data_IF_360985727354
#
_entry.id   IF_360985727354
#
_cell.length_a   1.000
_cell.length_b   1.000
_cell.length_c   1.000
_cell.angle_alpha   90.00
_cell.angle_beta   90.00
_cell.angle_gamma   90.00
#
_symmetry.space_group_name_H-M   'P 1'
#
loop_
_entity.id
_entity.type
_entity.pdbx_description
1 polymer ?
#
# COMPACT_ATOMS: atom_id res chain seq x y z
N UNK A 1 -4.39 -24.79 77.90
CA UNK A 1 -4.25 -23.31 78.23
C UNK A 1 -4.87 -23.09 76.81
N UNK A 2 -6.18 -21.91 77.32
CA UNK A 2 -6.62 -21.17 76.48
C UNK A 2 -6.04 -20.02 76.20
N UNK A 3 -6.34 -19.40 74.83
CA UNK A 3 -6.42 -18.40 74.53
C UNK A 3 -6.77 -18.58 72.75
N UNK A 4 -8.04 -18.05 72.84
CA UNK A 4 -9.18 -17.57 71.78
C UNK A 4 -8.67 -16.20 71.36
N UNK A 5 -8.53 -15.14 70.32
CA UNK A 5 -9.72 -14.80 69.25
C UNK A 5 -9.71 -14.90 67.99
N UNK A 6 -10.44 -14.42 67.01
CA UNK A 6 -10.62 -14.50 65.66
C UNK A 6 -10.68 -13.07 65.03
N UNK A 7 -10.25 -12.57 64.00
CA UNK A 7 -10.37 -10.91 62.75
C UNK A 7 -10.09 -11.25 61.79
N UNK A 8 -11.21 -11.04 60.92
CA UNK A 8 -11.89 -10.48 60.00
C UNK A 8 -10.87 -10.40 58.39
N UNK A 9 -11.33 -11.02 57.65
CA UNK A 9 -11.23 -10.47 56.05
C UNK A 9 -10.31 -9.64 55.46
N UNK A 10 -9.39 -9.93 54.76
CA UNK A 10 -9.14 -8.65 53.20
C UNK A 10 -8.68 -9.43 52.21
N UNK A 11 -9.50 -9.57 51.36
CA UNK A 11 -8.52 -10.37 50.11
C UNK A 11 -7.81 -9.88 49.50
N UNK A 12 -6.60 -10.70 49.34
CA UNK A 12 -5.28 -9.89 48.28
C UNK A 12 -5.29 -11.39 47.83
N UNK A 13 -5.73 -10.84 46.51
CA UNK A 13 -5.35 -12.14 45.52
C UNK A 13 -3.61 -11.91 45.07
N UNK A 14 -2.55 -11.97 45.96
CA UNK A 14 -1.55 -12.14 45.45
C UNK A 14 -1.26 -12.77 44.15
N UNK A 15 -1.09 -11.78 42.94
CA UNK A 15 -0.50 -12.07 41.85
C UNK A 15 0.99 -12.84 41.41
N UNK A 16 0.38 -14.24 41.31
CA UNK A 16 1.64 -15.12 40.87
C UNK A 16 2.00 -14.92 39.74
N UNK A 17 3.22 -14.30 40.07
CA UNK A 17 3.81 -14.06 39.05
C UNK A 17 4.42 -15.17 38.53
N UNK A 18 4.13 -16.05 37.26
CA UNK A 18 5.11 -17.33 36.73
C UNK A 18 6.02 -16.69 35.71
N UNK A 19 7.20 -16.82 36.49
CA UNK A 19 8.29 -16.69 35.35
C UNK A 19 7.88 -17.84 34.12
N UNK A 20 7.63 -17.91 33.28
CA UNK A 20 8.13 -18.70 32.10
C UNK A 20 9.36 -18.71 32.07
N UNK A 21 10.15 -20.00 31.87
CA UNK A 21 11.55 -20.17 31.58
C UNK A 21 11.38 -20.14 29.57
N UNK A 22 12.90 -18.59 29.05
CA UNK A 22 12.65 -18.53 28.06
C UNK A 22 12.94 -19.80 26.14
N UNK A 23 12.98 -21.10 27.36
CA UNK A 23 13.94 -22.40 26.23
C UNK A 23 12.57 -23.39 25.94
N UNK A 24 11.29 -22.89 25.72
CA UNK A 24 10.41 -23.72 25.42
C UNK A 24 9.66 -22.95 24.32
N UNK A 25 9.31 -23.57 22.91
CA UNK A 25 8.89 -22.94 22.33
C UNK A 25 7.18 -23.07 22.69
N UNK A 26 6.60 -22.06 23.08
CA UNK A 26 5.31 -22.06 22.94
C UNK A 26 4.40 -23.01 21.85
N UNK A 27 3.78 -24.04 22.30
CA UNK A 27 3.12 -24.72 21.10
C UNK A 27 2.71 -23.19 19.83
N UNK A 28 2.39 -23.77 18.92
CA UNK A 28 2.49 -22.89 17.82
C UNK A 28 0.87 -23.18 18.54
N UNK A 29 -0.10 -21.76 18.50
CA UNK A 29 -1.73 -21.70 18.51
C UNK A 29 -2.02 -21.98 17.19
N UNK A 30 -2.83 -22.83 17.09
CA UNK A 30 -2.85 -23.24 15.61
C UNK A 30 -3.78 -21.95 15.22
N UNK A 31 -2.83 -21.16 14.10
CA UNK A 31 -3.74 -20.22 13.17
C UNK A 31 -5.11 -21.07 12.67
N UNK A 32 -5.79 -20.53 13.25
CA UNK A 32 -7.56 -21.26 12.82
C UNK A 32 -7.52 -20.52 11.16
N UNK A 33 -7.03 -21.22 10.28
CA UNK A 33 -6.93 -21.14 8.84
C UNK A 33 -8.66 -20.85 8.77
N UNK A 34 -8.95 -18.96 8.68
CA UNK A 34 -9.79 -18.82 8.10
C UNK A 34 -9.99 -18.91 6.64
N UNK A 35 -11.09 -20.35 6.24
CA UNK A 35 -10.74 -20.31 5.23
C UNK A 35 -11.95 -19.26 4.09
N UNK A 36 -11.35 -18.11 3.70
CA UNK A 36 -11.97 -17.49 2.90
C UNK A 36 -11.80 -18.00 1.75
N UNK A 37 -12.94 -18.28 0.95
CA UNK A 37 -13.33 -19.02 -0.40
C UNK A 37 -13.91 -18.52 -1.59
N UNK A 38 -14.08 -18.59 -2.93
CA UNK A 38 -14.84 -17.69 -4.15
C UNK A 38 -15.93 -19.11 -3.83
N UNK A 39 -16.88 -18.88 -4.03
CA UNK A 39 -17.80 -19.39 -4.35
C UNK A 39 -18.13 -20.04 -6.27
N UNK A 40 -17.83 -21.30 -6.37
CA UNK A 40 -17.62 -22.10 -7.40
C UNK A 40 -18.65 -22.33 -7.93
N UNK A 41 -19.70 -22.86 -7.61
CA UNK A 41 -21.33 -23.32 -8.48
C UNK A 41 -22.32 -22.07 -8.37
N UNK A 42 -22.97 -21.75 -8.88
CA UNK A 42 -24.42 -21.10 -8.94
C UNK A 42 -25.09 -21.51 -7.54
N UNK A 43 -25.07 -22.13 -7.34
CA UNK A 43 -25.34 -22.64 -5.58
C UNK A 43 -24.95 -21.84 -4.72
N UNK A 44 -23.85 -21.85 -4.69
CA UNK A 44 -22.60 -21.58 -3.97
C UNK A 44 -22.75 -20.46 -4.16
N UNK A 45 -23.20 -19.59 -5.06
CA UNK A 45 -23.43 -18.31 -5.33
C UNK A 45 -24.75 -17.17 -4.75
N UNK A 46 -25.45 -18.09 -5.23
CA UNK A 46 -26.99 -17.78 -4.40
C UNK A 46 -27.36 -18.51 -3.09
N UNK A 47 -26.55 -19.01 -2.35
CA UNK A 47 -26.36 -19.37 -0.82
C UNK A 47 -25.54 -18.35 0.21
N UNK A 48 -24.36 -17.86 -0.75
CA UNK A 48 -23.76 -16.62 -0.67
C UNK A 48 -24.78 -15.48 -0.77
N UNK A 49 -25.04 -14.96 -1.50
CA UNK A 49 -25.52 -14.11 -1.63
C UNK A 49 -26.64 -13.98 -0.76
N UNK A 50 -27.87 -15.13 -0.36
CA UNK A 50 -28.64 -15.34 0.74
C UNK A 50 -28.08 -14.64 1.87
N UNK A 51 -26.99 -15.34 2.19
CA UNK A 51 -26.14 -15.23 3.79
C UNK A 51 -25.57 -13.91 3.59
N UNK A 52 -25.75 -13.22 2.65
CA UNK A 52 -25.00 -11.97 2.88
C UNK A 52 -25.90 -10.83 2.75
N UNK A 53 -27.28 -11.08 2.09
CA UNK A 53 -28.53 -10.08 2.29
C UNK A 53 -28.34 -9.49 0.80
N UNK A 54 -27.85 -10.34 -0.34
CA UNK A 54 -27.13 -9.72 -1.98
C UNK A 54 -28.09 -10.47 -2.60
N UNK A 55 -29.35 -11.32 -2.10
CA UNK A 55 -30.56 -11.94 -3.15
C UNK A 55 -31.23 -11.06 -3.18
N UNK A 56 -32.07 -10.49 -2.51
CA UNK A 56 -32.69 -9.14 -3.05
C UNK A 56 -32.67 -7.84 -3.24
N UNK A 57 -33.24 -7.31 -4.13
CA UNK A 57 -33.27 -5.64 -4.51
C UNK A 57 -33.15 -4.94 -3.27
N UNK A 58 -33.99 -5.05 -2.62
CA UNK A 58 -34.21 -4.41 -1.09
C UNK A 58 -33.52 -4.63 -0.16
N UNK A 59 -32.65 -5.46 -0.47
CA UNK A 59 -31.55 -5.68 0.78
C UNK A 59 -30.35 -5.12 0.67
N UNK A 60 -30.56 -5.10 -0.70
CA UNK A 60 -29.10 -4.76 -1.67
C UNK A 60 -29.11 -3.28 -1.24
N UNK A 61 -30.08 -2.22 -1.62
CA UNK A 61 -29.83 -1.34 -1.94
C UNK A 61 -30.24 -0.63 -0.13
N UNK A 62 -30.59 -1.44 1.10
CA UNK A 62 -30.34 -1.28 2.34
C UNK A 62 -29.22 -1.09 2.64
N UNK A 63 -28.27 -1.87 2.52
CA UNK A 63 -27.00 -2.04 2.54
C UNK A 63 -26.45 -0.60 2.17
N UNK A 64 -26.74 -0.28 0.86
CA UNK A 64 -26.08 1.03 0.46
C UNK A 64 -26.45 2.29 1.03
N UNK A 65 -27.85 1.62 1.33
CA UNK A 65 -28.41 3.09 2.38
C UNK A 65 -27.98 3.41 3.43
N UNK A 66 -27.64 2.12 4.95
CA UNK A 66 -26.53 2.26 5.82
C UNK A 66 -25.60 2.91 5.48
N UNK A 67 -24.63 2.25 4.44
CA UNK A 67 -23.09 3.36 4.52
C UNK A 67 -23.11 4.34 3.91
N UNK A 68 -24.39 5.12 3.18
CA UNK A 68 -24.25 6.88 2.73
C UNK A 68 -25.03 7.45 4.32
N UNK A 69 -26.32 6.89 5.19
CA UNK A 69 -26.50 7.18 6.12
C UNK A 69 -25.29 7.04 7.30
N UNK A 70 -24.05 6.77 7.27
CA UNK A 70 -23.16 6.41 7.95
C UNK A 70 -22.50 7.92 7.52
N UNK A 71 -22.07 7.77 6.68
CA UNK A 71 -21.45 9.07 5.91
C UNK A 71 -21.85 10.69 5.80
N UNK A 72 -23.68 10.55 6.45
CA UNK A 72 -24.11 11.44 6.90
C UNK A 72 -23.85 11.53 8.76
N UNK A 73 -23.22 11.16 9.44
CA UNK A 73 -23.53 11.31 10.56
C UNK A 73 -23.87 10.06 11.45
N UNK A 74 -24.34 9.47 10.84
CA UNK A 74 -25.64 8.49 11.59
C UNK A 74 -24.29 7.25 12.61
N UNK A 75 -24.36 7.16 13.86
CA UNK A 75 -23.28 5.64 14.39
C UNK A 75 -24.03 4.75 14.49
N UNK A 76 -23.52 3.67 13.98
CA UNK A 76 -23.47 2.12 14.25
C UNK A 76 -22.57 1.71 13.82
N UNK A 77 -22.18 0.01 13.95
CA UNK A 77 -21.11 -0.63 13.73
C UNK A 77 -21.14 -0.91 12.44
N UNK A 78 -19.64 -0.39 12.05
CA UNK A 78 -19.71 -1.11 10.23
C UNK A 78 -19.37 -2.01 10.69
N UNK A 79 -19.75 -2.80 9.29
CA UNK A 79 -19.75 -3.89 8.55
C UNK A 79 -18.05 -3.98 8.58
N UNK A 80 -17.07 -5.38 8.22
CA UNK A 80 -16.29 -5.52 7.69
C UNK A 80 -15.45 -4.45 6.21
N UNK A 81 -16.84 -5.05 5.35
CA UNK A 81 -16.65 -4.40 3.84
C UNK A 81 -16.92 -2.87 3.88
N UNK A 82 -17.80 -2.65 4.96
CA UNK A 82 -17.70 -0.94 5.15
C UNK A 82 -16.54 -0.75 5.56
N UNK A 83 -15.90 -0.91 6.67
CA UNK A 83 -14.83 -0.69 7.11
C UNK A 83 -13.85 0.09 5.81
N UNK A 84 -13.79 -0.94 5.10
CA UNK A 84 -12.62 -1.09 4.00
C UNK A 84 -13.33 0.32 3.06
N UNK A 85 -14.31 0.22 2.65
CA UNK A 85 -15.35 1.38 2.12
C UNK A 85 -14.65 2.87 2.18
N UNK A 86 -14.79 3.12 3.69
CA UNK A 86 -14.49 4.06 4.19
C UNK A 86 -12.98 4.14 4.72
N UNK A 87 -12.47 3.36 4.50
CA UNK A 87 -10.90 3.57 4.77
C UNK A 87 -10.36 4.10 3.15
N UNK A 88 -11.14 3.51 2.13
CA UNK A 88 -10.76 3.71 1.08
C UNK A 88 -11.57 5.42 0.64
N UNK A 89 -12.57 5.93 0.99
CA UNK A 89 -12.52 6.98 1.04
C UNK A 89 -11.60 8.07 1.73
N UNK A 90 -11.30 7.92 2.67
CA UNK A 90 -10.41 8.87 3.38
C UNK A 90 -8.95 9.15 2.56
N UNK A 91 -8.69 7.93 1.30
CA UNK A 91 -7.39 8.30 0.37
C UNK A 91 -7.85 9.44 -0.20
N UNK A 92 -9.26 9.37 -0.62
CA UNK A 92 -9.91 10.65 -1.73
C UNK A 92 -9.53 11.75 -0.68
N UNK A 93 -10.54 11.70 0.59
CA UNK A 93 -9.66 13.09 1.33
C UNK A 93 -8.67 13.45 1.60
N UNK A 94 -7.73 12.70 1.67
CA UNK A 94 -6.19 12.89 1.95
C UNK A 94 -5.42 13.54 0.59
N UNK A 95 -6.03 12.70 -0.82
CA UNK A 95 -5.54 13.44 -1.69
C UNK A 95 -6.23 14.84 -2.67
N UNK A 96 -6.81 15.64 -1.56
CA UNK A 96 -7.19 16.62 -1.61
C UNK A 96 -6.76 17.57 -1.04
N UNK A 97 -5.61 17.11 0.33
CA UNK A 97 -5.23 17.75 1.48
C UNK A 97 -6.13 18.13 2.64
N UNK A 98 -7.26 16.83 2.93
CA UNK A 98 -7.82 17.24 4.04
C UNK A 98 -7.70 15.76 5.35
N UNK A 99 -6.81 16.39 5.77
CA UNK A 99 -5.85 15.44 6.46
C UNK A 99 -6.95 15.32 7.71
N UNK A 100 -7.07 16.61 8.36
CA UNK A 100 -7.95 16.51 9.63
C UNK A 100 -9.28 15.29 9.55
N UNK A 101 -9.74 15.76 8.43
CA UNK A 101 -11.17 14.60 8.39
C UNK A 101 -11.15 13.75 8.01
N UNK A 102 -9.90 13.00 7.39
CA UNK A 102 -9.73 11.87 7.60
C UNK A 102 -8.87 10.71 8.61
N UNK A 103 -8.53 11.49 9.02
CA UNK A 103 -7.55 11.45 10.33
C UNK A 103 -9.14 11.30 11.78
N UNK A 104 -10.28 12.04 11.23
CA UNK A 104 -11.58 12.02 12.08
C UNK A 104 -12.00 10.53 11.95
N UNK A 105 -12.49 10.76 10.12
CA UNK A 105 -13.20 9.63 9.90
C UNK A 105 -12.49 8.14 10.04
N UNK A 106 -11.49 8.05 9.85
CA UNK A 106 -10.81 6.81 10.39
C UNK A 106 -10.69 6.59 12.15
N UNK A 107 -10.51 7.48 13.02
CA UNK A 107 -10.70 7.30 14.01
C UNK A 107 -12.29 6.67 14.66
N UNK A 108 -13.16 7.19 13.75
CA UNK A 108 -14.54 6.71 13.76
C UNK A 108 -14.76 5.12 13.40
N UNK A 109 -14.06 4.54 12.60
CA UNK A 109 -14.29 3.10 11.93
C UNK A 109 -13.73 2.03 13.18
N UNK A 110 -12.63 2.88 13.68
CA UNK A 110 -11.53 2.10 14.73
C UNK A 110 -12.19 2.07 15.94
N UNK A 111 -12.92 2.78 16.94
CA UNK A 111 -13.60 3.02 17.86
C UNK A 111 -12.88 3.99 19.32
N UNK A 112 -11.38 3.70 18.23
CA UNK A 112 -10.13 4.80 19.13
C UNK A 112 -8.93 4.87 17.73
N UNK A 113 -7.99 5.77 18.79
CA UNK A 113 -6.86 6.58 17.97
C UNK A 113 -6.36 5.09 17.98
N UNK A 114 -5.71 5.02 16.64
CA UNK A 114 -4.73 3.71 16.52
C UNK A 114 -3.72 4.35 15.82
N UNK A 115 -2.61 3.69 16.14
CA UNK A 115 -1.15 4.16 15.91
C UNK A 115 -1.02 4.08 13.99
N UNK A 116 -0.55 5.03 13.84
CA UNK A 116 -0.25 5.51 12.22
C UNK A 116 0.46 4.78 11.37
N UNK A 117 1.12 3.06 11.69
CA UNK A 117 1.61 2.35 11.49
C UNK A 117 0.11 0.99 10.88
N UNK A 118 -0.74 1.20 11.98
CA UNK A 118 -1.98 0.11 11.79
C UNK A 118 -3.05 0.55 10.73
N UNK A 119 -3.19 2.23 10.56
CA UNK A 119 -3.85 2.48 9.38
C UNK A 119 -3.55 2.64 8.10
N UNK A 120 -1.59 2.77 7.88
CA UNK A 120 -0.84 2.55 7.00
C UNK A 120 -1.09 1.29 6.45
N UNK A 121 -0.83 0.44 7.34
CA UNK A 121 -1.27 -1.49 7.00
C UNK A 121 -2.80 -1.68 6.41
N UNK A 122 -3.75 -1.41 7.21
CA UNK A 122 -4.90 -0.70 6.55
C UNK A 122 -5.16 -0.50 4.74
N UNK A 123 -4.85 0.95 4.68
CA UNK A 123 -4.62 1.28 3.46
C UNK A 123 -4.23 0.82 2.86
N UNK A 124 -2.97 -0.07 2.82
CA UNK A 124 -2.10 -0.77 1.70
C UNK A 124 -3.01 -2.00 1.40
N UNK A 125 -3.49 -3.03 2.07
CA UNK A 125 -4.04 -3.59 2.21
C UNK A 125 -5.33 -3.74 1.87
N UNK A 126 -6.48 -2.52 1.79
CA UNK A 126 -7.88 -2.13 1.00
C UNK A 126 -7.13 -1.36 -0.31
N UNK A 127 -6.16 -1.23 -0.46
CA UNK A 127 -6.08 -1.01 -2.12
C UNK A 127 -5.55 -2.37 -2.71
N UNK A 128 -4.41 -2.95 -2.07
CA UNK A 128 -4.52 -4.46 -2.72
C UNK A 128 -5.83 -5.09 -2.92
N UNK A 129 -6.60 -5.24 -2.04
CA UNK A 129 -7.93 -5.43 -2.32
C UNK A 129 -8.52 -5.00 -3.38
N UNK A 130 -8.54 -3.89 -3.56
CA UNK A 130 -9.39 -3.10 -4.67
C UNK A 130 -8.75 -3.39 -6.08
N UNK A 131 -7.60 -3.76 -6.09
CA UNK A 131 -6.71 -4.15 -7.31
C UNK A 131 -7.00 -5.72 -7.70
N UNK A 132 -7.26 -6.50 -6.79
CA UNK A 132 -7.90 -7.89 -6.36
C UNK A 132 -9.24 -8.22 -7.27
N UNK A 133 -10.25 -7.07 -6.89
CA UNK A 133 -11.58 -7.33 -7.40
C UNK A 133 -11.47 -6.85 -8.70
N UNK A 134 -10.83 -5.95 -9.05
CA UNK A 134 -10.29 -4.97 -10.95
C UNK A 134 -9.98 -6.41 -11.34
N UNK A 135 -8.82 -7.14 -10.81
CA UNK A 135 -8.25 -7.98 -11.78
C UNK A 135 -9.49 -9.02 -12.19
N UNK A 136 -9.76 -9.52 -11.08
CA UNK A 136 -11.12 -10.73 -10.82
C UNK A 136 -12.52 -9.88 -11.49
N UNK A 137 -12.36 -9.14 -12.03
CA UNK A 137 -13.68 -8.41 -12.91
C UNK A 137 -14.05 -9.32 -14.66
N UNK A 138 -12.57 -9.37 -14.80
CA UNK A 138 -12.01 -10.30 -15.91
C UNK A 138 -12.50 -11.71 -15.75
N UNK A 139 -12.77 -12.22 -15.02
CA UNK A 139 -13.36 -13.45 -14.77
C UNK A 139 -14.36 -14.04 -14.69
N UNK A 140 -14.82 -12.91 -13.46
CA UNK A 140 -16.15 -13.28 -12.69
C UNK A 140 -17.01 -11.98 -12.97
N UNK A 141 -17.16 -11.23 -13.65
CA UNK A 141 -17.80 -10.11 -14.13
C UNK A 141 -18.08 -8.96 -13.00
N UNK A 142 -19.23 -8.70 -13.16
CA UNK A 142 -19.97 -8.00 -11.72
C UNK A 142 -19.98 -8.76 -10.13
N UNK A 143 -19.42 -10.27 -10.30
CA UNK A 143 -19.63 -11.20 -9.12
C UNK A 143 -17.93 -10.70 -8.58
N UNK A 144 -17.06 -10.29 -9.12
CA UNK A 144 -16.05 -9.50 -8.30
C UNK A 144 -16.15 -8.92 -7.83
N UNK A 145 -16.90 -7.98 -7.62
CA UNK A 145 -17.65 -7.22 -6.57
C UNK A 145 -18.20 -7.49 -5.40
N UNK A 146 -19.20 -8.55 -5.40
CA UNK A 146 -20.10 -9.39 -4.57
C UNK A 146 -18.88 -9.35 -3.29
N UNK A 147 -17.45 -10.29 -4.09
CA UNK A 147 -16.35 -11.07 -3.19
C UNK A 147 -16.24 -9.89 -1.73
N UNK A 148 -16.48 -8.38 -2.42
CA UNK A 148 -16.29 -7.47 -1.04
C UNK A 148 -16.95 -7.66 -0.24
N UNK A 149 -18.33 -8.09 -0.14
CA UNK A 149 -19.11 -8.74 0.59
C UNK A 149 -19.05 -9.90 0.81
N UNK A 150 -19.17 -10.96 0.41
CA UNK A 150 -18.95 -12.12 0.60
C UNK A 150 -18.27 -12.53 1.36
N UNK A 151 -16.71 -12.50 0.78
CA UNK A 151 -15.61 -13.11 1.89
C UNK A 151 -15.84 -12.21 3.38
N UNK A 152 -16.13 -11.01 3.35
CA UNK A 152 -16.32 -10.62 4.52
C UNK A 152 -15.19 -10.37 5.34
N UNK A 153 -13.92 -10.25 4.62
CA UNK A 153 -12.80 -10.00 6.00
C UNK A 153 -12.46 -9.28 6.93
N UNK A 154 -12.52 -10.17 8.18
CA UNK A 154 -12.13 -8.28 9.03
C UNK A 154 -11.01 -7.72 8.50
N UNK A 155 -11.03 -6.57 8.77
CA UNK A 155 -9.69 -5.70 8.59
C UNK A 155 -8.38 -6.23 9.22
N UNK A 156 -8.44 -6.83 10.24
CA UNK A 156 -7.40 -7.18 11.25
C UNK A 156 -6.53 -8.73 10.10
N UNK A 157 -7.64 -9.32 9.74
CA UNK A 157 -7.24 -10.15 8.58
C UNK A 157 -6.65 -9.97 7.37
N UNK A 158 -7.58 -9.07 6.67
CA UNK A 158 -6.93 -8.58 5.67
C UNK A 158 -5.80 -7.92 5.75
N UNK A 159 -5.66 -7.28 6.96
CA UNK A 159 -3.82 -6.42 6.99
C UNK A 159 -3.23 -7.93 7.17
N UNK A 160 -3.03 -8.75 7.29
CA UNK A 160 -1.89 -9.76 7.55
C UNK A 160 -2.07 -10.60 6.04
N UNK A 161 -2.88 -10.36 5.07
CA UNK A 161 -2.73 -11.05 3.61
C UNK A 161 -1.30 -10.92 2.29
N UNK A 162 -0.82 -11.79 2.51
CA UNK A 162 0.41 -11.59 2.08
C UNK A 162 0.07 -12.07 0.10
N UNK A 163 0.99 -11.73 -0.64
CA UNK A 163 0.86 -12.04 -1.53
C UNK A 163 0.67 -13.44 -2.21
N UNK A 164 0.98 -14.40 -1.55
CA UNK A 164 0.22 -15.84 -1.28
C UNK A 164 -1.10 -16.07 -1.07
N UNK A 165 -2.31 -15.17 -0.20
CA UNK A 165 -3.30 -15.05 0.02
C UNK A 165 -3.99 -14.47 -0.75
N UNK A 166 -3.57 -13.36 -1.67
CA UNK A 166 -3.99 -12.61 -2.82
C UNK A 166 -3.87 -13.80 -4.10
N UNK A 167 -3.28 -14.54 -3.98
CA UNK A 167 -3.10 -15.51 -5.13
C UNK A 167 -4.01 -16.95 -4.80
N UNK A 168 -3.77 -17.24 -3.88
CA UNK A 168 -4.87 -18.44 -3.61
C UNK A 168 -6.02 -17.71 -3.61
N UNK A 169 -6.28 -16.49 -3.45
CA UNK A 169 -8.62 -16.30 -3.93
C UNK A 169 -8.23 -15.74 -5.60
N UNK A 170 -7.47 -15.28 -5.97
CA UNK A 170 -7.12 -15.64 -7.79
C UNK A 170 -7.02 -16.81 -7.78
N UNK A 171 -6.33 -18.37 -7.50
CA UNK A 171 -6.61 -19.22 -7.87
C UNK A 171 -7.37 -20.43 -8.03
N UNK A 172 -8.20 -20.10 -7.23
CA UNK A 172 -9.96 -20.16 -7.39
C UNK A 172 -10.81 -19.82 -7.81
N UNK A 173 -10.35 -18.76 -8.63
CA UNK A 173 -11.68 -18.14 -9.45
C UNK A 173 -11.56 -19.20 -10.76
N UNK A 174 -12.84 -20.13 -11.51
CA UNK A 174 -12.87 -20.33 -12.53
C UNK A 174 -12.47 -19.70 -13.50
N UNK A 175 -11.96 -20.45 -14.79
CA UNK A 175 -12.03 -20.18 -16.28
C UNK A 175 -13.10 -19.21 -16.60
N UNK A 176 -13.05 -17.89 -17.40
CA UNK A 176 -13.32 -17.34 -17.94
C UNK A 176 -15.32 -17.35 -17.72
N UNK A 177 -16.51 -16.83 -16.91
CA UNK A 177 -17.66 -17.03 -16.63
C UNK A 177 -18.35 -16.06 -17.94
N UNK A 178 -19.30 -16.87 -18.50
CA UNK A 178 -20.31 -16.28 -18.97
C UNK A 178 -21.15 -15.08 -18.28
N UNK A 179 -21.21 -13.98 -19.27
CA UNK A 179 -21.52 -13.01 -19.11
C UNK A 179 -23.44 -13.32 -18.38
N UNK A 180 -23.87 -13.09 -17.35
CA UNK A 180 -25.46 -13.43 -17.10
C UNK A 180 -25.81 -11.69 -16.67
N UNK A 181 -27.01 -11.69 -17.08
CA UNK A 181 -27.89 -10.71 -16.40
C UNK A 181 -28.57 -10.44 -15.07
N UNK A 182 -27.91 -9.97 -14.07
CA UNK A 182 -28.10 -10.28 -12.57
C UNK A 182 -28.45 -9.07 -12.34
N UNK A 183 -29.28 -9.13 -10.89
CA UNK A 183 -29.76 -7.90 -10.39
C UNK A 183 -28.52 -7.19 -9.59
N UNK A 184 -27.32 -7.85 -9.04
CA UNK A 184 -26.70 -7.33 -8.38
C UNK A 184 -25.68 -7.03 -9.35
N UNK A 185 -25.48 -6.88 -10.79
CA UNK A 185 -24.70 -5.98 -11.77
C UNK A 185 -25.29 -4.64 -11.87
N UNK A 186 -26.83 -4.48 -11.39
CA UNK A 186 -27.29 -2.91 -11.63
C UNK A 186 -27.13 -2.45 -10.33
N UNK A 187 -26.03 -2.83 -9.38
CA UNK A 187 -25.64 -2.18 -7.94
C UNK A 187 -24.62 -2.71 -7.90
N UNK A 188 -23.71 -2.60 -8.19
CA UNK A 188 -22.16 -3.25 -8.31
C UNK A 188 -21.84 -2.99 -6.83
N UNK A 189 -20.84 -3.82 -6.02
CA UNK A 189 -20.45 -3.36 -4.78
C UNK A 189 -18.82 -3.03 -5.20
N UNK A 190 -18.58 -1.84 -6.73
CA UNK A 190 -17.39 -1.63 -7.06
C UNK A 190 -17.42 -0.46 -5.84
N UNK A 191 -15.85 -0.64 -5.34
CA UNK A 191 -15.73 0.42 -3.96
C UNK A 191 -16.01 1.92 -4.56
N UNK A 192 -15.60 2.51 -5.62
CA UNK A 192 -15.15 3.44 -5.97
C UNK A 192 -16.72 4.56 -6.46
N UNK A 193 -17.59 3.44 -6.71
CA UNK A 193 -19.39 3.95 -6.94
C UNK A 193 -19.95 4.16 -5.59
N UNK A 194 -19.80 3.36 -4.42
CA UNK A 194 -19.55 3.25 -2.97
C UNK A 194 -19.39 4.48 -2.67
N UNK A 195 -17.82 4.76 -2.88
CA UNK A 195 -17.40 5.70 -2.05
C UNK A 195 -17.95 7.39 -2.54
N UNK A 196 -18.49 7.32 -4.40
CA UNK A 196 -19.76 8.40 -4.33
C UNK A 196 -21.02 8.69 -3.25
N UNK A 197 -21.26 7.62 -3.11
CA UNK A 197 -22.13 7.92 -1.88
C UNK A 197 -21.96 8.44 -0.22
N UNK A 198 -20.88 8.11 -0.19
CA UNK A 198 -20.15 8.60 1.27
C UNK A 198 -19.35 9.74 0.97
N UNK A 199 -18.88 10.65 -0.49
CA UNK A 199 -18.39 11.71 -0.75
C UNK A 199 -19.13 11.90 -2.12
N UNK A 200 -20.39 12.80 -2.06
CA UNK A 200 -20.76 13.05 -3.16
C UNK A 200 -20.38 14.39 -3.85
N UNK A 201 -19.41 15.00 -3.07
CA UNK A 201 -18.83 16.03 -3.31
C UNK A 201 -17.71 16.10 -4.04
N UNK A 202 -17.26 14.87 -4.07
CA UNK A 202 -16.04 14.10 -5.33
C UNK A 202 -16.42 13.46 -6.36
N UNK A 203 -15.78 14.07 -7.78
CA UNK A 203 -16.25 14.00 -8.90
C UNK A 203 -15.62 12.13 -9.31
N UNK A 204 -16.56 11.26 -9.54
CA UNK A 204 -15.53 10.01 -10.14
C UNK A 204 -14.41 10.06 -10.69
N UNK A 205 -13.93 10.85 -11.38
CA UNK A 205 -12.81 10.94 -11.93
C UNK A 205 -11.78 10.96 -10.84
N UNK A 206 -12.29 12.00 -10.07
CA UNK A 206 -11.18 12.55 -8.71
C UNK A 206 -10.98 10.99 -7.80
N UNK A 207 -12.15 10.26 -7.53
CA UNK A 207 -11.98 9.36 -7.44
C UNK A 207 -11.10 8.05 -7.40
N UNK A 208 -11.62 8.02 -9.25
CA UNK A 208 -10.49 7.18 -9.93
C UNK A 208 -8.72 7.01 -9.66
N UNK A 209 -8.74 8.49 -9.43
CA UNK A 209 -7.55 9.15 -10.03
C UNK A 209 -6.78 8.59 -8.02
N UNK A 210 -7.02 9.13 -7.25
CA UNK A 210 -7.25 8.62 -5.88
C UNK A 210 -6.75 7.01 -5.68
N UNK A 211 -7.73 6.43 -6.05
CA UNK A 211 -7.94 5.14 -5.53
C UNK A 211 -6.64 4.05 -6.75
N UNK A 212 -6.68 4.75 -7.69
CA UNK A 212 -5.34 4.07 -8.77
C UNK A 212 -6.19 3.09 -9.74
N UNK A 213 -8.02 3.32 -10.18
CA UNK A 213 -8.60 2.15 -10.22
C UNK A 213 -9.77 2.68 -11.47
N UNK A 214 -9.96 2.42 -12.19
CA UNK A 214 -11.01 2.65 -13.21
C UNK A 214 -11.91 1.24 -13.94
N UNK A 215 -11.98 0.10 -13.53
CA UNK A 215 -12.52 -0.95 -13.94
C UNK A 215 -14.14 -0.84 -14.63
N UNK A 216 -14.88 -0.21 -13.67
CA UNK A 216 -16.11 0.28 -14.45
C UNK A 216 -15.72 1.58 -15.01
N UNK A 217 -16.95 2.12 -15.78
CA UNK A 217 -16.70 3.32 -16.99
C UNK A 217 -18.18 4.65 -16.37
N UNK A 218 -17.95 5.50 -16.83
CA UNK A 218 -19.33 6.49 -16.37
C UNK A 218 -20.12 6.09 -16.82
N UNK A 219 -20.43 5.60 -18.12
CA UNK A 219 -22.44 4.83 -18.48
C UNK A 219 -22.54 3.83 -17.23
N UNK A 220 -21.84 3.32 -16.35
CA UNK A 220 -22.00 2.03 -15.54
C UNK A 220 -22.34 2.82 -14.16
N UNK A 221 -21.46 3.88 -14.13
CA UNK A 221 -21.76 5.44 -12.69
C UNK A 221 -23.07 5.84 -12.83
N UNK A 222 -23.59 6.23 -14.00
CA UNK A 222 -24.73 6.72 -14.30
C UNK A 222 -25.83 6.09 -13.84
N UNK A 223 -25.83 4.56 -14.41
CA UNK A 223 -26.50 3.74 -14.04
C UNK A 223 -27.06 3.16 -12.82
N UNK A 224 -26.05 3.30 -12.54
CA UNK A 224 -25.87 2.77 -10.92
C UNK A 224 -26.13 3.77 -9.52
N UNK A 225 -26.71 5.46 -10.04
CA UNK A 225 -26.87 6.18 -9.37
C UNK A 225 -28.42 6.29 -10.17
N UNK A 226 -28.41 5.90 -10.71
CA UNK A 226 -29.91 6.01 -11.29
C UNK A 226 -31.21 5.00 -10.64
N UNK A 227 -30.57 3.94 -11.01
CA UNK A 227 -31.08 2.58 -9.97
C UNK A 227 -30.83 2.83 -8.32
N UNK A 228 -29.78 3.04 -7.87
CA UNK A 228 -30.04 3.46 -5.98
C UNK A 228 -31.06 4.11 -6.36
N UNK A 229 -30.69 5.62 -7.07
CA UNK A 229 -32.27 6.61 -6.45
C UNK A 229 -33.46 6.18 -6.93
N UNK A 230 -33.65 5.32 -7.80
CA UNK A 230 -34.82 4.87 -8.14
C UNK A 230 -35.60 3.66 -7.36
N UNK A 231 -34.79 3.01 -6.74
CA UNK A 231 -34.84 2.01 -5.64
C UNK A 231 -34.74 1.02 -6.37
N UNK A 232 -34.78 0.51 -7.95
CA UNK A 232 -35.31 -0.28 -8.66
C UNK A 232 -34.16 -0.81 -9.62
N UNK A 233 -33.08 -2.10 -9.06
CA UNK A 233 -32.88 -2.63 -9.56
C UNK A 233 -33.22 -3.84 -10.64
N UNK A 234 -32.21 -3.75 -11.58
CA UNK A 234 -33.20 -4.84 -12.78
C UNK A 234 -31.57 -5.60 -13.50
N UNK A 235 -32.50 -6.61 -13.50
CA UNK A 235 -30.84 -7.64 -14.02
C UNK A 235 -30.51 -6.85 -15.19
N UNK A 236 -28.85 -6.59 -15.53
CA UNK A 236 -28.30 -6.49 -16.49
C UNK A 236 -26.72 -6.88 -16.73
N UNK A 237 -25.90 -6.52 -17.56
CA UNK A 237 -25.09 -6.67 -18.05
C UNK A 237 -24.44 -5.16 -17.50
N UNK A 238 -23.15 -5.11 -16.52
CA UNK A 238 -21.92 -4.14 -17.04
C UNK A 238 -21.41 -4.28 -17.96
N UNK A 239 -20.77 -3.04 -18.04
CA UNK A 239 -20.08 -3.13 -19.86
C UNK A 239 -19.40 -4.28 -19.55
N UNK A 240 -19.39 -5.04 -20.37
CA UNK A 240 -17.80 -6.03 -20.85
C UNK A 240 -16.85 -5.46 -21.33
N UNK A 241 -15.60 -5.70 -20.74
CA UNK A 241 -14.64 -4.90 -21.31
C UNK A 241 -14.53 -6.07 -22.38
N UNK A 242 -15.21 -5.48 -23.81
CA UNK A 242 -15.32 -6.85 -24.86
C UNK A 242 -13.80 -6.65 -25.83
N UNK A 243 -13.03 -7.98 -25.52
CA UNK A 243 -11.90 -8.09 -26.23
C UNK A 243 -10.45 -7.16 -25.50
N UNK A 244 -10.65 -6.19 -24.37
CA UNK A 244 -9.68 -5.69 -24.09
C UNK A 244 -8.87 -6.23 -22.63
N UNK A 245 -8.98 -7.25 -22.65
CA UNK A 245 -8.12 -8.36 -20.99
C UNK A 245 -7.19 -7.04 -20.18
N UNK A 246 -6.93 -6.06 -20.34
CA UNK A 246 -6.38 -5.43 -19.38
C UNK A 246 -7.29 -4.04 -18.61
N UNK A 247 -6.93 -3.56 -17.54
CA UNK A 247 -7.02 -2.40 -16.40
C UNK A 247 -6.56 -1.57 -16.97
N UNK A 248 -7.21 -0.51 -18.45
CA UNK A 248 -6.59 0.57 -19.07
C UNK A 248 -6.19 1.91 -18.11
N UNK A 249 -5.65 1.35 -17.32
CA UNK A 249 -4.88 2.64 -16.56
C UNK A 249 -4.05 3.58 -17.63
N UNK A 250 -5.13 4.06 -18.55
CA UNK A 250 -4.77 5.74 -19.34
C UNK A 250 -4.30 6.67 -18.50
N UNK A 251 -2.71 6.96 -18.72
CA UNK A 251 -2.38 8.10 -18.07
C UNK A 251 -2.79 9.40 -18.99
N UNK A 252 -3.59 10.63 -18.11
CA UNK A 252 -4.13 11.91 -18.91
C UNK A 252 -2.75 12.08 -19.41
N UNK A 253 -2.73 12.84 -20.70
CA UNK A 253 -1.50 13.49 -20.79
C UNK A 253 -1.44 15.05 -20.30
N UNK A 254 -0.46 15.74 -19.42
CA UNK A 254 -0.24 16.67 -18.21
C UNK A 254 -0.47 17.90 -19.27
N UNK A 255 -1.07 18.56 -18.50
CA UNK A 255 -1.18 20.30 -19.09
C UNK A 255 -0.31 20.91 -18.73
N UNK A 256 0.19 21.73 -19.40
CA UNK A 256 1.23 22.74 -19.56
C UNK A 256 1.05 23.84 -18.42
N UNK A 257 1.39 24.09 -17.29
CA UNK A 257 1.12 24.75 -15.97
C UNK A 257 2.29 25.96 -15.92
N UNK A 258 2.34 26.79 -16.00
CA UNK A 258 3.48 28.21 -15.59
C UNK A 258 4.17 27.60 -14.27
N UNK A 259 5.68 28.46 -14.10
CA UNK A 259 6.66 28.39 -12.65
C UNK A 259 5.58 29.42 -12.17
N UNK A 260 5.56 28.71 -11.03
CA UNK A 260 5.78 29.86 -9.80
C UNK A 260 6.70 30.52 -8.96
N UNK A 261 7.11 31.93 -8.72
CA UNK A 261 8.11 32.58 -8.77
C UNK A 261 8.56 32.29 -6.96
N UNK A 262 9.77 32.43 -6.73
CA UNK A 262 10.91 32.42 -5.40
C UNK A 262 10.03 33.50 -4.19
N UNK A 263 10.37 32.45 -3.29
CA UNK A 263 10.72 33.96 -1.71
C UNK A 263 12.31 33.24 -1.32
N UNK A 264 12.70 34.57 -0.97
CA UNK A 264 14.18 34.72 -0.42
C UNK A 264 14.20 34.96 1.24
N UNK A 265 15.71 33.51 1.14
CA UNK A 265 16.58 33.95 2.62
C UNK A 265 15.67 33.36 3.95
N UNK A 266 16.13 32.50 4.75
CA UNK A 266 17.87 33.13 5.16
C UNK A 266 18.67 31.96 5.58
N UNK A 267 20.32 32.27 6.27
CA UNK A 267 20.92 31.63 6.51
C UNK A 267 20.89 30.86 7.93
N UNK A 268 21.04 29.17 8.14
CA UNK A 268 21.78 29.11 9.30
C UNK A 268 22.27 27.81 8.77
N UNK A 269 23.95 27.25 9.04
CA UNK A 269 24.51 26.34 9.03
C UNK A 269 24.01 24.89 9.30
N UNK A 270 23.02 23.85 8.65
CA UNK A 270 22.69 22.69 9.71
C UNK A 270 23.06 21.82 8.10
N UNK A 271 23.53 20.39 8.28
CA UNK A 271 23.34 19.26 7.61
C UNK A 271 22.22 18.91 7.18
N UNK A 272 21.58 19.28 6.01
CA UNK A 272 20.73 18.91 5.25
C UNK A 272 20.00 17.80 6.04
N UNK A 273 19.11 17.53 6.71
CA UNK A 273 18.42 16.30 6.85
C UNK A 273 16.95 16.09 6.07
N UNK A 274 16.69 14.98 5.70
CA UNK A 274 15.52 14.81 4.64
C UNK A 274 14.54 14.47 5.36
N UNK A 275 14.45 14.71 6.20
CA UNK A 275 13.33 14.89 7.60
C UNK A 275 11.72 15.75 7.17
N UNK A 276 13.08 16.90 7.41
CA UNK A 276 12.08 18.02 6.76
C UNK A 276 11.40 17.90 5.92
N UNK A 277 11.22 17.99 4.22
CA UNK A 277 10.52 17.76 3.24
C UNK A 277 9.56 16.61 3.70
N UNK A 278 9.40 15.32 4.16
CA UNK A 278 8.47 14.51 4.43
C UNK A 278 7.99 14.39 5.68
N UNK A 279 6.41 15.11 5.56
CA UNK A 279 5.69 14.92 6.76
C UNK A 279 6.27 13.41 7.03
N UNK A 280 6.60 13.07 8.56
CA UNK A 280 7.30 12.16 9.14
C UNK A 280 5.98 11.30 9.78
N UNK A 281 5.82 10.05 10.03
CA UNK A 281 5.58 9.38 11.10
C UNK A 281 6.08 7.77 10.73
N UNK A 282 6.50 7.02 11.75
CA UNK A 282 7.65 6.26 12.45
C UNK A 282 6.46 4.94 11.93
N UNK A 283 6.85 3.67 11.89
CA UNK A 283 8.60 2.61 11.48
C UNK A 283 8.15 1.31 12.25
N UNK A 284 8.65 0.51 11.44
CA UNK A 284 8.67 -0.82 11.46
C UNK A 284 10.20 -1.84 10.56
N UNK A 285 10.62 -2.58 11.53
CA UNK A 285 12.15 -2.66 11.21
C UNK A 285 12.41 -4.20 10.95
N UNK A 286 13.34 -4.48 10.02
CA UNK A 286 13.97 -5.62 9.69
C UNK A 286 14.96 -5.67 9.97
N UNK A 287 14.71 -6.92 10.29
CA UNK A 287 15.90 -7.91 10.72
C UNK A 287 17.36 -7.82 9.60
N UNK A 288 18.83 -7.12 9.13
CA UNK A 288 19.34 -7.76 7.99
C UNK A 288 20.39 -8.42 9.23
N UNK A 289 20.27 -10.26 8.52
CA UNK A 289 21.07 -11.35 9.00
C UNK A 289 22.59 -11.07 8.07
N UNK A 290 22.80 -10.08 7.63
CA UNK A 290 24.19 -10.33 7.39
C UNK A 290 24.74 -8.94 7.86
N UNK A 291 25.70 -8.63 8.62
CA UNK A 291 26.34 -7.56 9.00
C UNK A 291 27.02 -6.97 7.92
N UNK A 292 26.71 -5.61 7.49
CA UNK A 292 26.97 -4.49 6.28
C UNK A 292 27.88 -3.51 7.61
N UNK A 293 28.74 -3.29 7.21
CA UNK A 293 29.76 -2.45 7.85
C UNK A 293 30.09 -1.48 6.49
N UNK A 294 29.12 -0.26 6.93
CA UNK A 294 29.37 0.87 5.74
C UNK A 294 28.11 -0.44 4.19
N UNK A 295 28.86 -0.48 3.47
CA UNK A 295 28.28 -0.37 2.07
C UNK A 295 28.88 -2.09 1.52
N UNK A 296 28.07 -2.49 0.44
CA UNK A 296 27.99 -3.91 0.10
C UNK A 296 27.89 -3.69 -1.23
N UNK A 297 28.30 -4.52 -2.08
CA UNK A 297 27.62 -4.27 -3.34
C UNK A 297 27.65 -5.32 -4.10
N UNK A 298 26.30 -5.81 -4.74
CA UNK A 298 25.90 -6.85 -5.39
C UNK A 298 25.18 -7.14 -7.02
N UNK A 299 25.41 -8.36 -7.67
CA UNK A 299 25.64 -8.15 -9.15
C UNK A 299 23.88 -8.13 -9.54
N UNK A 300 23.45 -7.38 -10.48
CA UNK A 300 22.00 -6.88 -10.97
C UNK A 300 22.01 -8.47 -11.61
N UNK A 301 20.45 -9.01 -11.89
CA UNK A 301 20.61 -9.99 -12.91
C UNK A 301 20.30 -9.26 -14.30
N UNK A 302 20.59 -9.85 -15.21
CA UNK A 302 20.36 -9.67 -16.52
C UNK A 302 18.72 -9.15 -16.84
N UNK A 303 17.91 -9.47 -16.01
CA UNK A 303 16.55 -9.10 -15.94
C UNK A 303 16.56 -7.74 -15.91
N UNK A 304 16.66 -7.32 -14.29
CA UNK A 304 16.82 -6.60 -13.18
C UNK A 304 17.60 -5.46 -14.26
N UNK A 305 18.64 -5.68 -14.97
CA UNK A 305 19.46 -4.95 -15.46
C UNK A 305 18.35 -4.27 -16.87
N UNK A 306 17.80 -4.99 -17.65
CA UNK A 306 17.26 -4.79 -18.80
C UNK A 306 15.45 -3.57 -18.19
N UNK A 307 15.31 -4.13 -17.20
CA UNK A 307 13.92 -3.39 -17.00
C UNK A 307 14.76 -1.55 -15.88
N UNK A 308 15.59 -2.19 -15.56
CA UNK A 308 16.46 -0.86 -14.93
C UNK A 308 16.34 0.18 -16.35
N UNK A 309 17.30 -0.41 -16.90
CA UNK A 309 17.34 0.93 -18.67
C UNK A 309 16.70 1.31 -19.40
N UNK A 310 15.28 0.49 -19.15
CA UNK A 310 14.08 0.60 -19.91
C UNK A 310 13.42 1.66 -18.65
N UNK A 311 13.51 2.01 -17.53
CA UNK A 311 13.15 2.70 -16.64
C UNK A 311 14.09 4.24 -16.88
N UNK A 312 14.94 4.15 -17.42
CA UNK A 312 15.86 5.84 -18.11
C UNK A 312 15.24 6.32 -19.22
N UNK A 313 13.76 5.33 -19.80
CA UNK A 313 12.92 6.23 -21.16
C UNK A 313 12.01 7.17 -20.81
N UNK A 314 11.60 6.90 -19.38
CA UNK A 314 10.08 7.31 -18.57
C UNK A 314 10.62 8.56 -17.97
N UNK A 315 10.78 9.63 -18.06
CA UNK A 315 11.25 10.42 -17.26
C UNK A 315 10.48 11.53 -17.50
N UNK A 316 9.32 11.84 -16.36
CA UNK A 316 8.77 12.75 -15.73
C UNK A 316 9.33 13.69 -14.48
N UNK A 317 10.05 14.66 -15.00
CA UNK A 317 10.33 15.29 -13.47
C UNK A 317 9.28 15.62 -12.80
N UNK A 318 9.31 14.81 -11.41
CA UNK A 318 8.21 15.32 -10.24
C UNK A 318 8.66 16.60 -9.79
N UNK A 319 9.86 16.73 -9.29
CA UNK A 319 10.53 17.71 -8.12
C UNK A 319 12.03 17.83 -8.31
N UNK A 320 12.46 19.29 -8.59
CA UNK A 320 13.86 19.22 -8.41
C UNK A 320 14.52 19.93 -6.94
N UNK A 321 15.60 19.36 -6.47
CA UNK A 321 15.83 19.93 -4.87
C UNK A 321 17.16 20.24 -5.11
N UNK A 322 17.36 21.38 -4.80
CA UNK A 322 18.77 22.08 -4.95
C UNK A 322 18.82 22.89 -3.52
N UNK A 323 19.92 22.02 -2.50
CA UNK A 323 20.02 22.72 -1.06
C UNK A 323 21.54 22.49 -0.86
N UNK A 324 22.37 23.74 -0.33
CA UNK A 324 23.88 23.45 0.36
C UNK A 324 24.56 22.23 -1.10
N UNK A 325 24.81 22.93 -2.19
CA UNK A 325 25.83 22.47 -3.00
C UNK A 325 25.11 20.96 -3.28
N UNK A 326 24.23 20.23 -2.61
CA UNK A 326 23.62 19.14 -3.51
C UNK A 326 22.52 19.61 -4.08
N UNK A 327 22.60 18.53 -5.62
CA UNK A 327 21.37 19.24 -6.33
C UNK A 327 20.44 17.65 -7.27
N UNK A 328 19.42 17.37 -6.40
CA UNK A 328 18.44 15.97 -6.78
C UNK A 328 17.21 16.16 -7.30
N UNK A 329 17.16 15.43 -8.51
CA UNK A 329 16.25 15.30 -9.58
C UNK A 329 15.55 14.41 -9.03
N UNK A 330 14.17 14.66 -8.43
CA UNK A 330 13.15 13.63 -8.21
C UNK A 330 12.27 13.13 -9.69
N UNK A 331 12.21 11.55 -10.24
CA UNK A 331 11.76 11.89 -11.33
C UNK A 331 9.98 10.93 -10.57
N UNK A 332 8.79 11.52 -11.55
CA UNK A 332 7.54 10.74 -10.88
C UNK A 332 7.73 9.05 -10.97
N UNK A 333 7.63 8.56 -9.88
CA UNK A 333 6.94 6.31 -9.74
C UNK A 333 6.04 5.99 -10.45
N UNK A 334 6.48 5.73 -11.82
CA UNK A 334 5.22 4.65 -12.45
C UNK A 334 5.36 3.61 -11.66
N UNK A 335 4.23 3.08 -11.43
CA UNK A 335 3.82 1.70 -10.75
C UNK A 335 3.77 0.68 -11.68
N UNK A 336 3.50 0.71 -12.77
CA UNK A 336 3.94 -0.44 -14.09
C UNK A 336 5.67 -0.65 -14.39
N UNK A 337 6.47 0.39 -14.23
CA UNK A 337 7.46 0.35 -14.65
C UNK A 337 8.53 0.30 -13.35
N UNK A 338 8.51 1.05 -12.33
CA UNK A 338 9.48 1.50 -11.11
C UNK A 338 9.21 0.61 -9.93
N UNK A 339 7.88 -0.15 -10.09
CA UNK A 339 7.21 -0.99 -9.13
C UNK A 339 8.34 -2.75 -8.82
N UNK A 340 8.09 -3.01 -9.90
CA UNK A 340 8.40 -4.44 -10.64
C UNK A 340 9.98 -4.33 -10.58
N UNK A 341 10.43 -3.29 -10.35
CA UNK A 341 12.34 -3.52 -10.46
C UNK A 341 12.42 -3.26 -9.23
N UNK A 342 12.06 -2.79 -8.26
CA UNK A 342 12.01 -2.19 -6.78
C UNK A 342 11.70 -3.70 -6.07
N UNK A 343 10.86 -3.92 -6.59
CA UNK A 343 9.99 -5.22 -6.47
C UNK A 343 11.12 -6.23 -6.46
N UNK A 344 11.45 -6.91 -7.54
CA UNK A 344 12.65 -7.62 -7.76
C UNK A 344 14.16 -7.37 -7.21
N UNK A 345 14.05 -6.50 -7.45
CA UNK A 345 15.67 -6.46 -6.59
C UNK A 345 15.80 -6.43 -5.10
N UNK A 346 14.21 -6.24 -4.25
CA UNK A 346 14.31 -7.30 -2.65
C UNK A 346 14.39 -8.34 -3.36
N UNK A 347 13.28 -9.40 -3.77
CA UNK A 347 13.09 -10.40 -3.79
C UNK A 347 14.27 -11.50 -3.81
N UNK A 348 15.80 -10.73 -5.37
CA UNK A 348 16.71 -10.96 -5.21
C UNK A 348 17.55 -10.86 -3.94
N UNK A 349 17.60 -10.16 -3.15
CA UNK A 349 18.00 -9.86 -1.84
C UNK A 349 17.68 -10.64 -0.68
N UNK A 350 16.60 -11.27 -1.01
CA UNK A 350 15.35 -12.38 -0.49
C UNK A 350 16.49 -13.70 -0.36
N UNK A 351 16.12 -13.77 -1.68
CA UNK A 351 16.76 -14.94 -2.06
C UNK A 351 18.29 -15.30 -1.51
N UNK A 352 18.76 -14.26 -2.11
CA UNK A 352 20.42 -14.47 -1.13
C UNK A 352 20.68 -14.04 -0.11
N UNK A 353 19.61 -14.47 0.88
CA UNK A 353 19.85 -14.41 2.13
C UNK A 353 20.24 -13.06 2.88
N UNK A 354 20.31 -11.92 1.85
CA UNK A 354 20.75 -10.64 2.74
C UNK A 354 19.64 -9.97 3.74
N UNK A 355 18.49 -10.57 3.37
CA UNK A 355 17.48 -9.66 3.90
C UNK A 355 16.15 -10.91 4.29
N UNK A 356 15.68 -10.86 5.25
CA UNK A 356 14.51 -11.44 5.75
C UNK A 356 13.15 -11.82 4.99
N UNK A 357 12.55 -12.87 4.15
CA UNK A 357 11.48 -12.72 3.67
C UNK A 357 9.90 -12.23 4.32
N UNK A 358 10.30 -11.50 5.31
CA UNK A 358 9.48 -10.78 6.02
C UNK A 358 8.41 -9.57 5.23
N UNK A 359 7.45 -9.09 5.39
CA UNK A 359 6.67 -7.63 4.72
C UNK A 359 7.76 -6.82 4.94
N UNK A 360 8.65 -6.16 3.83
CA UNK A 360 9.59 -5.16 4.07
C UNK A 360 8.86 -4.22 3.36
N UNK A 361 8.37 -3.05 4.39
CA UNK A 361 8.15 -1.61 4.39
C UNK A 361 9.50 -1.15 3.74
N UNK A 362 8.98 -0.64 2.31
CA UNK A 362 10.10 0.15 1.12
C UNK A 362 9.67 1.60 1.18
N UNK A 363 10.08 2.56 1.13
CA UNK A 363 9.78 3.55 0.72
C UNK A 363 10.95 3.73 -0.83
N UNK A 364 10.54 4.14 -1.85
CA UNK A 364 10.71 3.98 -3.22
C UNK A 364 10.85 5.61 -3.48
N UNK A 365 12.05 5.84 -4.03
CA UNK A 365 12.28 6.95 -5.33
C UNK A 365 13.08 6.91 -6.52
N UNK A 366 12.44 7.38 -7.98
CA UNK A 366 13.24 7.26 -8.63
C UNK A 366 14.46 8.57 -8.82
N UNK A 367 15.52 8.82 -8.70
CA UNK A 367 16.23 9.84 -8.81
C UNK A 367 17.67 10.18 -9.32
N UNK A 368 17.91 11.35 -9.87
CA UNK A 368 18.87 11.77 -10.10
C UNK A 368 19.88 12.73 -9.50
N UNK A 369 20.77 12.18 -8.82
CA UNK A 369 22.30 13.34 -8.77
C UNK A 369 23.00 14.07 -9.12
N UNK A 370 22.82 14.96 -9.11
CA UNK A 370 24.06 15.92 -10.78
C UNK A 370 25.17 15.98 -9.63
N UNK A 371 25.14 16.05 -7.98
CA UNK A 371 26.44 16.67 -7.83
C UNK A 371 25.69 16.94 -6.31
N UNK A 372 27.29 16.58 -5.26
CA UNK A 372 27.13 16.59 -3.87
C UNK A 372 26.89 15.53 -3.37
N UNK A 373 26.66 15.31 -1.96
CA UNK A 373 26.02 14.33 -1.00
C UNK A 373 24.82 13.71 -0.80
N UNK A 374 24.83 12.51 -0.65
CA UNK A 374 23.53 11.55 -0.16
C UNK A 374 23.98 10.99 1.08
N UNK A 375 23.59 11.40 2.44
CA UNK A 375 23.62 9.87 3.25
C UNK A 375 22.82 9.37 3.57
N UNK A 376 22.56 8.37 3.94
CA UNK A 376 21.66 7.71 4.65
C UNK A 376 21.42 7.39 5.79
N UNK A 377 20.06 7.59 6.08
CA UNK A 377 18.98 8.19 7.33
C UNK A 377 19.95 7.07 8.45
N UNK A 378 20.18 7.36 9.52
CA UNK A 378 19.93 6.77 11.11
C UNK A 378 18.82 5.50 10.31
N UNK A 379 19.03 4.44 11.33
CA UNK A 379 18.14 3.25 11.46
C UNK A 379 17.59 2.59 10.16
N UNK A 380 18.38 2.94 8.84
CA UNK A 380 17.82 2.91 7.55
C UNK A 380 19.05 1.80 6.80
N UNK A 381 18.63 1.01 6.00
CA UNK A 381 19.31 0.80 4.98
C UNK A 381 18.91 1.16 3.92
N UNK A 382 19.03 1.82 2.98
CA UNK A 382 19.34 1.99 1.26
C UNK A 382 19.74 0.95 0.19
N UNK A 383 18.99 0.65 -1.02
CA UNK A 383 19.61 -0.13 -1.73
C UNK A 383 19.35 0.92 -2.94
N UNK A 384 20.65 0.91 -3.85
CA UNK A 384 20.99 1.89 -5.26
C UNK A 384 20.82 0.63 -6.55
N UNK A 385 19.61 0.98 -7.31
CA UNK A 385 19.79 0.28 -8.45
C UNK A 385 20.08 1.18 -9.90
N UNK A 386 21.50 1.52 -9.56
CA UNK A 386 21.66 2.10 -11.35
C UNK A 386 20.67 2.03 -12.64
N UNK A 387 20.45 2.77 -13.28
CA UNK A 387 19.57 3.09 -14.02
C UNK A 387 19.98 3.59 -15.51
N UNK A 388 20.53 3.74 -15.20
CA UNK A 388 21.87 4.48 -16.62
C UNK A 388 23.14 4.25 -16.92
N UNK A 389 23.54 3.87 -17.95
CA UNK A 389 24.79 3.50 -18.41
C UNK A 389 25.69 4.83 -18.90
N UNK A 390 26.50 4.84 -18.56
CA UNK A 390 27.40 6.20 -18.87
C UNK A 390 28.54 5.87 -19.84
N UNK A 391 28.79 6.73 -20.93
CA UNK A 391 29.31 6.22 -21.73
C UNK A 391 31.02 6.45 -22.02
N UNK A 392 31.45 6.84 -20.70
CA UNK A 392 32.77 7.01 -19.66
C UNK A 392 32.39 6.40 -18.09
N UNK A 393 33.67 5.78 -17.97
CA UNK A 393 33.59 4.86 -16.53
C UNK A 393 33.53 6.48 -15.44
N UNK A 394 31.99 6.02 -14.73
CA UNK A 394 31.95 7.11 -13.86
C UNK A 394 32.57 6.46 -12.17
N UNK A 395 32.36 7.23 -11.51
CA UNK A 395 33.16 6.83 -9.99
C UNK A 395 32.44 7.40 -9.34
N UNK A 396 31.91 7.09 -8.19
CA UNK A 396 31.27 7.69 -6.77
C UNK A 396 31.75 7.55 -6.01
N UNK A 397 32.31 8.39 -4.83
CA UNK A 397 32.95 8.17 -3.33
C UNK A 397 31.58 7.54 -2.39
N UNK A 398 32.06 6.55 -1.52
CA UNK A 398 31.10 6.44 -0.75
C UNK A 398 32.28 6.21 0.56
N UNK A 399 31.44 6.97 1.96
CA UNK A 399 32.28 7.12 2.83
C UNK A 399 31.05 7.06 3.95
N UNK A 400 32.09 7.08 5.10
CA UNK A 400 31.15 7.18 6.61
C UNK A 400 32.55 7.55 7.71
N UNK A 401 32.48 8.19 8.96
CA UNK A 401 33.16 8.38 9.88
C UNK A 401 34.79 7.84 9.73
N UNK A 402 34.55 5.79 9.36
CA UNK A 402 35.63 5.21 9.60
C UNK A 402 36.29 4.84 8.17
N UNK A 403 35.45 5.18 7.03
CA UNK A 403 36.31 4.98 5.30
C UNK A 403 35.84 5.81 4.76
N UNK A 404 36.20 5.77 3.33
CA UNK A 404 36.06 6.58 2.57
C UNK A 404 37.06 5.86 1.08
N UNK A 405 35.57 5.25 0.05
CA UNK A 405 36.07 4.82 -0.68
C UNK A 405 35.93 5.03 -2.19
N UNK A 406 36.49 5.13 -3.25
CA UNK A 406 35.54 5.26 -4.41
C UNK A 406 35.25 4.16 -5.84
N UNK A 407 34.05 3.66 -5.78
CA UNK A 407 33.95 2.64 -6.51
C UNK A 407 33.40 3.27 -7.59
N UNK A 408 33.69 1.81 -9.10
CA UNK A 408 32.71 2.10 -9.94
C UNK A 408 31.50 2.39 -10.25
N UNK A 409 30.97 3.09 -10.39
CA UNK A 409 29.19 3.02 -11.07
C UNK A 409 29.20 2.48 -12.37
N UNK A 410 28.32 1.27 -11.94
CA UNK A 410 27.89 0.11 -13.47
C UNK A 410 26.86 -0.06 -13.42
N UNK A 411 26.26 -0.31 -14.12
CA UNK A 411 24.64 -0.81 -14.63
C UNK A 411 24.06 -2.15 -14.12
N UNK A 412 25.43 -3.19 -13.90
CA UNK A 412 25.40 -3.92 -13.64
C UNK A 412 25.89 -4.59 -12.00
N UNK A 413 25.71 -3.46 -10.95
CA UNK A 413 25.93 -3.68 -10.09
C UNK A 413 25.13 -3.11 -8.88
N UNK A 414 24.32 -3.17 -8.56
CA UNK A 414 23.36 -2.50 -6.92
C UNK A 414 24.71 -1.95 -6.05
N UNK A 415 23.62 -1.53 -4.95
CA UNK A 415 24.55 -0.82 -3.33
C UNK A 415 23.61 -1.04 -2.39
N UNK A 416 24.19 -1.67 -1.31
CA UNK A 416 23.42 -1.68 -0.35
C UNK A 416 24.55 -0.74 0.45
N UNK A 417 23.28 -0.14 0.97
CA UNK A 417 24.16 1.15 1.85
C UNK A 417 23.68 0.84 2.96
N UNK A 418 24.43 1.06 4.41
CA UNK A 418 24.03 1.12 5.96
C UNK A 418 23.76 2.22 6.31
N UNK A 419 22.89 2.54 7.13
CA UNK A 419 22.92 3.77 7.82
C UNK A 419 23.87 5.09 8.47
N UNK A 420 24.09 5.84 7.56
CA UNK A 420 25.26 6.98 8.36
C UNK A 420 26.13 7.00 6.46
N UNK A 421 25.81 5.47 6.16
CA UNK A 421 26.85 5.97 4.89
C UNK A 421 26.53 7.36 3.98
N UNK A 422 27.75 7.91 3.05
CA UNK A 422 27.39 9.18 2.84
C UNK A 422 27.75 8.43 1.15
N UNK A 423 26.62 9.04 -0.16
CA UNK A 423 27.31 8.64 -1.75
C UNK A 423 27.61 10.04 -1.85
N UNK A 424 28.86 10.36 -2.39
CA UNK A 424 29.10 11.51 -2.95
C UNK A 424 29.40 11.20 -5.06
N UNK A 425 29.00 12.44 -5.35
CA UNK A 425 29.20 12.82 -6.85
C UNK A 425 29.84 13.94 -7.24
N UNK A 426 30.19 13.91 -8.06
CA UNK A 426 31.02 14.96 -8.91
C UNK A 426 30.47 14.75 -10.44
N UNK A 427 29.41 13.69 -11.12
CA UNK A 427 29.04 13.50 -11.88
C UNK A 427 27.51 13.04 -11.94
N UNK A 428 26.86 13.51 -12.72
CA UNK A 428 25.29 13.18 -12.66
C UNK A 428 24.50 11.67 -12.94
N UNK A 429 24.56 11.24 -11.65
CA UNK A 429 24.07 9.53 -11.72
C UNK A 429 22.57 9.34 -11.37
N UNK A 430 22.24 8.53 -12.00
CA UNK A 430 20.45 8.10 -11.68
C UNK A 430 20.32 7.25 -11.28
N UNK A 431 19.00 6.29 -10.62
CA UNK A 431 19.05 5.13 -9.69
C UNK A 431 17.47 5.19 -9.28
N UNK A 432 17.23 4.16 -9.06
CA UNK A 432 16.29 3.98 -8.26
C UNK A 432 17.09 3.61 -6.74
N UNK A 433 16.01 4.38 -5.90
CA UNK A 433 16.51 4.09 -4.20
C UNK A 433 15.59 3.57 -3.59
N UNK A 434 15.35 2.50 -2.97
CA UNK A 434 14.54 2.20 -1.95
C UNK A 434 15.34 1.70 -0.75
N UNK A 435 14.57 2.71 0.31
CA UNK A 435 14.88 2.90 1.52
C UNK A 435 14.25 2.00 2.59
N UNK A 436 14.82 0.91 3.10
CA UNK A 436 14.29 0.07 4.17
C UNK A 436 14.27 0.35 5.75
N UNK A 437 13.84 0.98 6.50
CA UNK A 437 13.61 1.36 8.11
C UNK A 437 14.41 0.15 8.63
N UNK A 438 15.23 0.08 9.58
CA UNK A 438 16.31 -0.83 10.35
C UNK A 438 15.50 -0.74 11.61
N UNK A 439 15.68 -1.76 12.73
CA UNK A 439 15.60 -1.78 13.73
C UNK A 439 16.69 -1.04 14.90
N UNK A 440 16.16 0.26 15.86
CA UNK A 440 17.30 0.76 16.29
C UNK A 440 18.36 -0.60 17.29
N UNK A 441 19.30 -0.53 17.34
CA UNK A 441 20.33 -1.18 18.01
C UNK A 441 19.46 -1.19 19.41
N UNK A 442 19.11 -2.56 20.47
CA UNK A 442 19.35 -2.75 21.45
C UNK A 442 20.41 -2.13 22.33
#
# INVERSE_FOLDING_TARGET
MSLEYPGASQGGSELQIIFDCPAQPRPAEKQKVLHWSVPQTEEQWQSARAACGLDTPESIISKMTQLKNWGMGQVFELQPWQKMVVIAATLVDLSTGKEEDATLTLNSVYGRAHGYETRRKDISAVLRLIELLDELYSCLEHRAFELLVILNIPLSSLRLWTRKNFQQIKSQCPQTMEPEKEIQASTPFYIPFLISLLRPKYTLNHIYTALNTNTLGRGDFERFHEVYRDRKPRPCLLVTRGNHRTPFCQLAPPRPQQPPSEPQSSSIQDDFDLGEIFHVEQMYTVTVYTSITGYKTFNLSEELQKMASRAEKEQTISTTITTFGTRIVQFDWSRSIHTPIADQAVDELIDSGVICQEEILRRKSYLQQDYGKLRVQSCSLQIIIPTASTKTPLFVSLSNSAFEHIVAWRIDRGFLLEQGTTLTTTRSIRFISIVIPMQPPQ
#
